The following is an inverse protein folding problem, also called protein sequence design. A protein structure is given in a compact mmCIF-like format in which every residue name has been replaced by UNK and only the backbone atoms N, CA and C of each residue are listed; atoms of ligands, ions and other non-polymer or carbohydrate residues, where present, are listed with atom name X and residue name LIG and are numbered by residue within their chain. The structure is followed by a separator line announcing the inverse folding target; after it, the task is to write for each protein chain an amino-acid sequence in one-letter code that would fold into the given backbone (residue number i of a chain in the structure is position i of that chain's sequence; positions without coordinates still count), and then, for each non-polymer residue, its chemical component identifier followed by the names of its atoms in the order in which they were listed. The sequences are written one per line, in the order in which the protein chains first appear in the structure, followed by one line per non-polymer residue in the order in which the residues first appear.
data_IF_223336631098
#
_entry.id   IF_223336631098
#
_cell.length_a   1.000
_cell.length_b   1.000
_cell.length_c   1.000
_cell.angle_alpha   90.00
_cell.angle_beta   90.00
_cell.angle_gamma   90.00
#
_symmetry.space_group_name_H-M   'P 1'
#
loop_
_entity.id
_entity.type
_entity.pdbx_description
1 polymer ?
#
# COMPACT_ATOMS: atom_id res chain seq x y z
N UNK A 1 -25.20 -1.53 3.05
CA UNK A 1 -24.39 -2.22 3.37
C UNK A 1 -23.47 -1.96 2.27
N UNK A 2 -22.01 -1.30 3.00
CA UNK A 2 -20.96 -1.48 2.20
C UNK A 2 -20.48 -2.39 1.75
N UNK A 3 -19.33 -2.28 0.51
CA UNK A 3 -18.79 -3.43 -0.12
C UNK A 3 -17.70 -4.22 1.29
N UNK A 4 -17.49 -5.46 1.06
CA UNK A 4 -16.42 -5.67 1.95
C UNK A 4 -14.27 -4.99 1.08
N UNK A 5 -15.20 -4.67 0.06
CA UNK A 5 -13.87 -4.44 -1.19
C UNK A 5 -13.78 -2.77 -1.60
N UNK A 6 -12.84 -2.16 -1.66
CA UNK A 6 -12.60 -1.06 -2.48
C UNK A 6 -12.02 -1.28 -3.56
N UNK A 7 -12.50 -0.28 -4.18
CA UNK A 7 -12.16 0.15 -5.60
C UNK A 7 -10.72 0.74 -5.09
N UNK A 8 -9.48 1.26 -6.09
CA UNK A 8 -8.74 1.74 -6.32
C UNK A 8 -8.95 3.44 -5.80
N UNK A 9 -9.90 4.04 -6.31
CA UNK A 9 -9.96 5.60 -5.43
C UNK A 9 -10.15 5.42 -4.05
N UNK A 10 -11.06 4.66 -3.14
CA UNK A 10 -11.52 4.27 -2.18
C UNK A 10 -10.15 3.89 -1.52
N UNK A 11 -9.79 3.05 -2.22
CA UNK A 11 -8.08 2.53 -1.59
C UNK A 11 -7.02 3.65 -1.72
N UNK A 12 -7.15 4.84 -2.71
CA UNK A 12 -6.04 5.78 -2.36
C UNK A 12 -6.64 6.89 -1.20
N UNK A 13 -8.22 7.16 -0.83
CA UNK A 13 -8.27 7.94 -0.04
C UNK A 13 -8.08 7.30 1.51
N UNK A 14 -8.26 5.82 1.26
CA UNK A 14 -8.69 5.08 2.57
C UNK A 14 -6.71 5.41 3.34
N UNK A 15 -5.80 5.15 2.26
CA UNK A 15 -4.63 5.13 2.89
C UNK A 15 -3.62 6.26 2.49
N UNK A 16 -4.52 7.19 1.88
CA UNK A 16 -4.28 9.04 2.26
C UNK A 16 -3.12 8.96 0.69
N UNK A 17 -3.13 8.74 0.14
CA UNK A 17 -2.21 9.10 -1.06
C UNK A 17 -2.84 9.13 -2.42
N UNK A 18 -1.97 9.36 -3.47
CA UNK A 18 -2.96 9.69 -5.23
C UNK A 18 -3.46 8.74 -5.47
N UNK A 19 -4.61 8.76 -6.53
CA UNK A 19 -5.01 7.72 -7.55
C UNK A 19 -4.13 6.53 -7.80
N UNK A 20 -3.34 7.80 -8.87
CA UNK A 20 -2.25 7.45 -9.90
C UNK A 20 -1.17 6.52 -8.88
N UNK A 21 -0.73 6.85 -7.45
CA UNK A 21 0.31 6.12 -7.18
C UNK A 21 -0.46 4.98 -6.42
N UNK A 22 -1.82 4.74 -6.00
CA UNK A 22 -2.17 3.48 -6.12
C UNK A 22 -2.13 2.55 -7.69
N UNK A 23 -2.51 3.29 -8.58
CA UNK A 23 -2.65 2.25 -9.84
C UNK A 23 -1.39 1.92 -10.24
N UNK A 24 -0.26 2.70 -9.54
CA UNK A 24 1.28 2.33 -10.25
C UNK A 24 1.61 1.41 -9.17
N UNK A 25 1.63 1.09 -7.78
CA UNK A 25 1.87 0.15 -7.08
C UNK A 25 1.34 -1.21 -7.35
N UNK A 26 -0.27 -0.96 -7.83
CA UNK A 26 -0.96 -2.24 -8.11
C UNK A 26 -0.22 -2.79 -9.58
N UNK A 27 0.07 -1.98 -10.68
CA UNK A 27 0.72 -2.41 -11.67
C UNK A 27 2.22 -2.87 -11.51
N UNK A 28 2.90 -2.35 -10.49
CA UNK A 28 4.11 -2.82 -9.89
C UNK A 28 3.57 -4.62 -9.25
N UNK A 29 2.73 -4.71 -8.64
CA UNK A 29 2.36 -5.44 -7.91
C UNK A 29 3.01 -5.94 -6.28
N UNK A 30 3.48 -4.28 -6.21
CA UNK A 30 3.94 -4.03 -4.61
C UNK A 30 2.75 -3.92 -3.64
N UNK A 31 1.86 -3.82 -4.23
CA UNK A 31 0.37 -3.53 -3.73
C UNK A 31 -0.90 -4.73 -3.22
N UNK A 32 -1.26 -5.40 -1.90
CA UNK A 32 -2.09 -6.41 -2.35
C UNK A 32 -3.43 -6.14 -3.14
N UNK A 33 -3.73 -6.80 -4.33
CA UNK A 33 -5.22 -6.37 -5.37
C UNK A 33 -5.39 -7.74 -5.46
N UNK A 34 -6.80 -8.10 -5.84
CA UNK A 34 -7.53 -8.41 -7.18
C UNK A 34 -7.91 -8.39 -7.79
N UNK A 35 -7.22 -8.87 -8.56
CA UNK A 35 -7.76 -8.55 -10.35
C UNK A 35 -8.93 -9.09 -10.74
N UNK A 36 -10.10 -8.13 -10.65
CA UNK A 36 -11.32 -8.96 -11.48
C UNK A 36 -11.92 -7.89 -12.55
N UNK A 37 -11.39 -8.68 -13.29
CA UNK A 37 -11.82 -8.13 -14.99
C UNK A 37 -10.64 -6.89 -15.26
N UNK A 38 -11.37 -5.74 -15.62
CA UNK A 38 -10.86 -4.33 -15.87
C UNK A 38 -10.48 -3.97 -14.66
N UNK A 39 -11.26 -4.26 -13.47
CA UNK A 39 -11.24 -3.47 -12.43
C UNK A 39 -9.74 -4.13 -10.72
N UNK A 40 -9.54 -3.31 -10.13
CA UNK A 40 -8.68 -4.01 -9.34
C UNK A 40 -9.90 -3.74 -7.94
N UNK A 41 -9.43 -4.77 -7.24
CA UNK A 41 -10.30 -4.17 -5.66
C UNK A 41 -9.34 -4.77 -5.06
N UNK A 42 -9.45 -4.21 -3.56
CA UNK A 42 -8.59 -3.88 -2.78
C UNK A 42 -8.88 -4.40 -1.06
N UNK A 43 -9.06 -5.39 -0.60
CA UNK A 43 -9.72 -5.88 1.13
C UNK A 43 -8.93 -4.59 1.67
N UNK A 44 -9.66 -4.33 2.76
CA UNK A 44 -9.25 -3.63 3.58
C UNK A 44 -7.65 -4.07 4.47
N UNK A 45 -8.62 -5.43 4.85
CA UNK A 45 -7.78 -6.27 5.96
C UNK A 45 -6.32 -6.29 5.12
N UNK A 46 -6.08 -6.41 3.86
CA UNK A 46 -4.79 -6.99 2.99
C UNK A 46 -4.05 -5.14 2.88
N UNK A 47 -4.43 -4.12 2.69
CA UNK A 47 -4.04 -2.76 2.71
C UNK A 47 -3.45 -3.02 4.33
N UNK A 48 -4.16 -3.08 5.22
CA UNK A 48 -3.68 -2.84 6.66
C UNK A 48 -2.18 -3.62 6.79
N UNK A 49 -2.29 -4.82 6.29
CA UNK A 49 -1.37 -5.47 6.60
C UNK A 49 0.02 -5.09 5.66
N UNK A 50 -0.77 -4.62 4.33
CA UNK A 50 0.34 -4.17 3.87
C UNK A 50 1.43 -3.07 4.51
N UNK A 51 0.44 -2.12 4.47
CA UNK A 51 0.95 -0.88 5.81
C UNK A 51 1.77 -1.03 6.95
N UNK A 52 1.26 -2.42 7.67
CA UNK A 52 2.04 -2.98 8.74
C UNK A 52 3.71 -3.13 8.13
N UNK A 53 3.71 -3.79 6.75
CA UNK A 53 4.93 -4.64 6.48
C UNK A 53 5.55 -3.54 5.89
N UNK A 54 5.20 -2.46 5.54
CA UNK A 54 6.14 -1.41 4.65
C UNK A 54 6.46 -0.77 5.98
N UNK A 55 5.92 -0.37 7.49
CA UNK A 55 6.35 0.29 8.61
C UNK A 55 7.41 -0.64 9.01
N UNK A 56 7.63 -1.78 9.06
CA UNK A 56 8.76 -2.76 9.75
C UNK A 56 9.71 -2.84 8.70
N UNK A 57 9.88 -2.52 7.35
CA UNK A 57 10.78 -2.78 5.86
C UNK A 57 11.45 -1.22 6.56
N UNK A 58 10.93 -0.18 6.70
CA UNK A 58 11.12 1.04 7.01
C UNK A 58 11.98 1.01 8.28
N UNK A 59 11.81 0.80 9.00
CA UNK A 59 12.43 0.57 10.70
C UNK A 59 13.73 -0.26 10.51
N UNK A 60 13.56 -1.39 9.83
CA UNK A 60 14.77 -2.16 9.18
C UNK A 60 15.43 -1.61 8.67
N UNK A 61 15.23 -1.17 7.70
CA UNK A 61 16.33 0.47 6.62
C UNK A 61 16.95 1.03 7.76
N UNK A 62 16.29 2.05 8.72
CA UNK A 62 16.85 2.54 9.55
C UNK A 62 18.03 2.01 10.64
N UNK A 63 17.46 0.95 10.75
CA UNK A 63 18.73 0.01 11.54
C UNK A 63 20.01 -0.55 10.88
N UNK A 64 19.68 -0.87 9.80
CA UNK A 64 20.88 -1.75 8.62
C UNK A 64 21.64 -0.28 8.48
N UNK A 65 21.30 1.16 8.45
CA UNK A 65 22.05 2.06 7.38
C UNK A 65 22.89 2.72 8.81
N UNK A 66 22.47 2.34 10.01
CA UNK A 66 23.64 2.81 11.33
C UNK A 66 23.88 4.33 11.13
N UNK A 67 23.24 5.21 10.93
CA UNK A 67 23.15 6.83 11.03
C UNK A 67 24.76 7.30 11.36
N UNK A 68 25.38 6.98 10.44
CA UNK A 68 26.68 8.22 10.21
C UNK A 68 25.95 9.69 9.91
N UNK A 69 24.90 9.89 11.21
CA UNK A 69 24.85 11.37 10.65
C UNK A 69 26.23 12.62 10.56
N UNK A 70 26.97 12.89 9.61
CA UNK A 70 27.82 13.73 9.33
C UNK A 70 27.19 15.07 8.87
N UNK A 71 27.28 15.57 9.99
CA UNK A 71 27.39 17.48 9.73
C UNK A 71 28.25 17.67 9.20
#
# INVERSE_FOLDING_TARGET
MKPVTFTAKEAAEYIGISYYTILELARKRQIPHTPVGRRKLFRKESLDNWMTEQEKLSQEFESSFGIRRVY
#
